data_IF_646062687866
#
_entry.id   IF_646062687866
#
_cell.length_a   1.000
_cell.length_b   1.000
_cell.length_c   1.000
_cell.angle_alpha   90.00
_cell.angle_beta   90.00
_cell.angle_gamma   90.00
#
_symmetry.space_group_name_H-M   'P 1'
#
loop_
_entity.id
_entity.type
_entity.pdbx_description
1 polymer ?
#
# COMPACT_ATOMS: atom_id res chain seq x y z
N UNK A 1 4.83 4.51 -8.32
CA UNK A 1 5.66 3.74 -8.91
C UNK A 1 5.41 3.66 -9.98
N UNK A 2 4.19 3.23 -11.06
CA UNK A 2 4.80 2.68 -12.45
C UNK A 2 5.14 3.71 -13.23
N UNK A 3 4.92 5.30 -13.18
CA UNK A 3 5.27 6.37 -13.85
C UNK A 3 6.81 6.57 -13.96
N UNK A 4 7.17 5.90 -12.77
CA UNK A 4 9.06 6.38 -12.63
C UNK A 4 9.59 5.26 -12.41
N UNK A 5 8.73 3.79 -13.03
CA UNK A 5 9.63 2.30 -12.90
C UNK A 5 11.05 2.61 -13.90
N UNK A 6 11.43 3.81 -14.27
CA UNK A 6 12.47 3.66 -15.38
C UNK A 6 13.53 4.17 -14.41
N UNK A 7 13.17 4.58 -13.55
CA UNK A 7 14.39 5.43 -12.08
C UNK A 7 15.06 4.38 -11.52
N UNK A 8 16.67 4.71 -11.39
CA UNK A 8 17.17 3.74 -10.68
C UNK A 8 16.83 3.63 -9.57
N UNK A 9 16.34 4.73 -8.48
CA UNK A 9 15.61 4.65 -7.25
C UNK A 9 14.47 4.41 -7.11
N UNK A 10 13.87 3.78 -8.22
CA UNK A 10 12.38 2.99 -8.08
C UNK A 10 12.40 2.06 -8.94
N UNK A 11 13.26 1.57 -10.07
CA UNK A 11 12.78 0.77 -10.88
C UNK A 11 13.34 -0.80 -10.03
N UNK A 12 14.18 -1.08 -9.31
CA UNK A 12 14.36 -2.03 -8.18
C UNK A 12 13.25 -2.32 -7.73
N UNK A 13 12.29 -1.68 -6.90
CA UNK A 13 11.02 -1.82 -5.84
C UNK A 13 10.00 -1.80 -6.78
N UNK A 14 9.94 -2.27 -8.17
CA UNK A 14 8.67 -1.91 -9.42
C UNK A 14 8.35 -3.34 -9.48
N UNK A 15 8.33 -4.60 -8.30
CA UNK A 15 7.74 -5.90 -8.57
C UNK A 15 6.83 -5.87 -9.14
N UNK A 16 6.16 -6.57 -10.52
CA UNK A 16 4.87 -6.76 -11.26
C UNK A 16 3.48 -7.17 -10.31
N UNK A 17 4.13 -8.09 -9.20
CA UNK A 17 2.80 -9.10 -8.03
C UNK A 17 2.56 -7.93 -7.09
N UNK A 18 3.11 -6.43 -7.21
CA UNK A 18 2.80 -5.49 -5.92
C UNK A 18 1.64 -4.92 -6.24
N UNK A 19 1.36 -4.51 -7.29
CA UNK A 19 0.20 -3.42 -7.49
C UNK A 19 -1.17 -4.34 -7.20
N UNK A 20 -1.79 -3.15 -5.97
CA UNK A 20 -3.07 -3.24 -5.42
C UNK A 20 -4.46 -2.87 -6.18
N UNK A 21 -4.42 -1.82 -6.22
CA UNK A 21 -5.20 -0.94 -7.28
C UNK A 21 -6.29 -2.49 -7.79
N UNK A 22 -6.20 -3.02 -8.63
CA UNK A 22 -7.33 -3.84 -9.31
C UNK A 22 -8.26 -5.06 -8.39
N UNK A 23 -6.99 -5.01 -7.09
CA UNK A 23 -7.87 -6.32 -6.12
C UNK A 23 -8.35 -5.17 -5.39
N UNK A 24 -8.45 -4.21 -5.33
CA UNK A 24 -8.73 -3.57 -4.15
C UNK A 24 -10.73 -3.09 -5.25
N UNK A 25 -10.42 -2.42 -6.20
CA UNK A 25 -11.04 -2.30 -7.16
C UNK A 25 -12.24 -3.62 -7.21
N UNK A 26 -11.71 -5.11 -7.56
CA UNK A 26 -12.69 -6.07 -7.39
C UNK A 26 -13.36 -6.16 -5.78
N UNK A 27 -12.30 -6.10 -4.59
CA UNK A 27 -12.85 -6.32 -3.58
C UNK A 27 -14.32 -5.31 -3.32
N UNK A 28 -13.77 -3.95 -4.05
CA UNK A 28 -15.03 -2.80 -3.77
C UNK A 28 -15.83 -3.48 -4.14
N UNK A 29 -16.02 -3.86 -5.44
CA UNK A 29 -17.12 -4.40 -6.47
C UNK A 29 -18.16 -5.01 -5.79
N UNK A 30 -17.17 -6.62 -4.88
CA UNK A 30 -17.64 -7.68 -4.49
C UNK A 30 -18.47 -7.31 -3.11
N UNK A 31 -17.99 -6.08 -2.44
CA UNK A 31 -18.35 -6.13 -0.95
C UNK A 31 -19.62 -5.35 -0.99
N UNK A 32 -19.34 -4.20 -1.44
CA UNK A 32 -20.36 -2.65 -1.70
C UNK A 32 -21.48 -3.12 -3.11
N UNK A 33 -20.86 -3.55 -4.38
CA UNK A 33 -21.34 -3.19 -5.51
C UNK A 33 -20.76 -2.33 -6.64
N UNK A 34 -21.22 -2.18 -7.77
CA UNK A 34 -20.09 -1.65 -8.76
C UNK A 34 -20.44 0.65 -8.65
N UNK A 35 -21.63 0.61 -7.92
CA UNK A 35 -21.45 2.16 -7.83
C UNK A 35 -21.00 2.51 -5.83
N UNK A 36 -20.10 1.64 -5.61
CA UNK A 36 -19.19 1.93 -4.34
C UNK A 36 -18.58 3.33 -4.33
N UNK A 37 -18.29 3.50 -5.26
CA UNK A 37 -17.42 4.82 -5.77
C UNK A 37 -17.93 6.01 -4.90
N UNK A 38 -19.49 6.35 -5.64
CA UNK A 38 -20.81 7.11 -4.96
C UNK A 38 -21.47 6.72 -3.67
N UNK A 39 -21.32 6.10 -3.43
CA UNK A 39 -21.66 5.75 -2.01
C UNK A 39 -20.31 5.53 -0.82
N UNK A 40 -19.46 5.28 -1.01
CA UNK A 40 -18.32 5.25 0.35
C UNK A 40 -17.39 6.28 -0.67
N UNK A 41 -17.51 8.13 -0.59
CA UNK A 41 -16.74 8.87 0.00
C UNK A 41 -15.21 8.80 0.60
N UNK A 42 -14.33 8.64 0.27
CA UNK A 42 -12.67 8.30 0.43
C UNK A 42 -12.50 9.42 2.08
N UNK A 43 -12.03 9.38 2.77
CA UNK A 43 -11.68 10.05 4.16
C UNK A 43 -10.79 11.09 4.25
N UNK A 44 -11.21 11.95 4.99
CA UNK A 44 -10.27 13.57 4.82
C UNK A 44 -8.84 12.87 4.41
N UNK A 45 -8.62 12.36 5.60
CA UNK A 45 -7.03 11.49 5.53
C UNK A 45 -6.29 10.97 4.51
N UNK A 46 -7.46 10.21 3.68
CA UNK A 46 -6.52 9.06 2.52
C UNK A 46 -6.74 10.19 1.45
N UNK A 47 -7.78 11.39 1.43
CA UNK A 47 -7.38 12.67 0.53
C UNK A 47 -6.03 13.28 0.58
N UNK A 48 -5.83 13.64 1.76
CA UNK A 48 -4.58 14.11 1.83
C UNK A 48 -3.10 13.52 2.11
N UNK A 49 -3.22 11.94 2.10
CA UNK A 49 -2.17 11.23 1.80
C UNK A 49 -2.20 10.85 0.30
N UNK A 50 -3.42 10.65 -0.60
CA UNK A 50 -2.91 10.58 -2.01
C UNK A 50 -2.30 11.41 -2.25
N UNK A 51 -2.71 13.03 -2.20
CA UNK A 51 -2.04 14.48 -2.23
C UNK A 51 -0.71 14.27 -2.08
N UNK A 52 -0.26 14.06 -0.99
CA UNK A 52 1.33 13.96 -0.59
C UNK A 52 1.87 13.40 -1.25
N UNK A 53 1.02 11.98 -1.69
CA UNK A 53 2.38 10.81 -2.87
C UNK A 53 2.03 11.87 -4.38
N UNK A 54 1.01 12.16 -4.48
CA UNK A 54 1.26 13.09 -5.83
C UNK A 54 2.15 14.11 -5.70
N UNK A 55 2.46 15.29 -4.76
CA UNK A 55 3.40 15.80 -4.38
C UNK A 55 4.90 15.08 -4.50
N UNK A 56 4.93 14.04 -3.88
CA UNK A 56 6.42 13.17 -4.11
C UNK A 56 6.69 12.90 -4.84
N UNK A 57 5.35 12.38 -6.08
CA UNK A 57 5.53 12.18 -7.25
C UNK A 57 6.33 13.03 -8.61
N UNK A 58 5.91 14.56 -7.72
CA UNK A 58 6.30 15.76 -8.50
C UNK A 58 7.77 16.46 -8.53
N UNK A 59 7.63 16.12 -7.61
CA UNK A 59 9.20 17.29 -6.82
C UNK A 59 10.22 16.65 -7.14
N UNK A 60 9.90 14.98 -5.86
CA UNK A 60 11.02 14.19 -4.99
C UNK A 60 10.33 12.66 -5.25
N UNK A 61 10.42 12.43 -6.60
CA UNK A 61 10.04 10.76 -6.89
C UNK A 61 10.44 9.57 -6.31
N UNK A 62 11.92 9.88 -5.85
CA UNK A 62 12.78 8.86 -4.62
C UNK A 62 12.10 8.69 -3.45
N UNK A 63 11.34 9.32 -3.06
CA UNK A 63 10.66 9.41 -2.05
C UNK A 63 9.01 8.55 -1.82
N UNK A 64 9.29 8.10 -2.92
CA UNK A 64 7.84 7.43 -3.13
C UNK A 64 8.61 5.72 -2.92
N UNK A 65 9.74 5.23 -2.45
CA UNK A 65 10.11 4.33 -2.87
C UNK A 65 9.82 3.53 -0.87
N UNK A 66 9.48 5.17 -0.01
CA UNK A 66 9.30 4.99 1.44
C UNK A 66 8.12 4.11 1.60
N UNK A 67 7.18 4.96 0.69
CA UNK A 67 5.68 4.61 0.75
C UNK A 67 5.34 3.05 0.14
N UNK A 68 5.92 2.84 -0.80
CA UNK A 68 6.39 1.57 -1.38
C UNK A 68 6.68 0.44 -0.32
N UNK A 69 7.57 1.39 0.35
CA UNK A 69 8.04 0.08 1.77
C UNK A 69 6.94 -0.08 2.94
N UNK A 70 6.64 1.18 2.78
CA UNK A 70 5.45 1.25 4.01
C UNK A 70 4.58 0.36 4.28
N UNK A 71 3.74 0.12 2.58
CA UNK A 71 2.95 -0.73 2.22
C UNK A 71 2.98 -2.24 2.00
N UNK A 72 3.65 -2.28 1.08
CA UNK A 72 4.29 -3.54 0.31
C UNK A 72 4.36 -4.54 1.20
N UNK A 73 5.64 -3.78 2.12
CA UNK A 73 6.51 -4.44 2.83
C UNK A 73 5.11 -5.23 3.93
N UNK A 74 4.36 -4.16 4.53
CA UNK A 74 3.43 -4.15 5.81
C UNK A 74 2.12 -5.28 4.89
N UNK A 75 1.38 -5.05 3.68
CA UNK A 75 0.75 -6.16 3.28
C UNK A 75 1.16 -7.69 2.84
N UNK A 76 2.58 -8.00 2.72
CA UNK A 76 3.25 -9.41 2.46
C UNK A 76 3.30 -9.83 3.89
N UNK A 77 3.68 -9.44 4.83
CA UNK A 77 4.28 -9.67 6.03
C UNK A 77 2.44 -10.12 6.95
N UNK A 78 1.60 -9.09 6.93
CA UNK A 78 0.80 -9.03 7.64
C UNK A 78 -0.65 -9.63 6.66
N UNK A 79 -0.03 -9.31 5.72
CA UNK A 79 -1.49 -9.22 5.10
C UNK A 79 -2.72 -11.19 4.59
N UNK A 80 -1.29 -12.00 5.03
CA UNK A 80 -2.17 -13.40 4.79
C UNK A 80 -3.03 -13.70 6.25
N UNK A 81 -2.45 -12.88 7.94
CA UNK A 81 -3.16 -12.95 8.80
C UNK A 81 -4.44 -12.12 8.68
N UNK A 82 -4.28 -10.70 8.52
CA UNK A 82 -5.25 -9.93 8.13
C UNK A 82 -6.58 -10.21 6.98
N UNK A 83 -6.27 -11.18 6.31
CA UNK A 83 -7.04 -11.61 5.00
C UNK A 83 -7.65 -12.63 6.05
N UNK A 84 -7.03 -13.41 7.09
CA UNK A 84 -7.72 -14.81 7.74
C UNK A 84 -9.48 -14.14 8.60
N UNK A 85 -9.21 -12.93 9.05
CA UNK A 85 -9.41 -11.97 9.89
C UNK A 85 -10.57 -11.41 9.01
N UNK A 86 -10.40 -10.75 8.43
CA UNK A 86 -11.55 -9.81 7.23
C UNK A 86 -12.50 -10.98 6.69
N UNK A 87 -11.95 -12.88 6.34
CA UNK A 87 -12.77 -13.53 5.61
C UNK A 87 -13.68 -13.96 6.89
N UNK A 88 -12.87 -14.32 8.36
CA UNK A 88 -13.92 -14.50 9.47
C UNK A 88 -15.27 -13.90 9.49
N UNK A 89 -14.42 -12.29 9.57
CA UNK A 89 -15.51 -11.33 9.97
C UNK A 89 -16.63 -10.78 9.44
N UNK A 90 -16.79 -10.99 7.79
CA UNK A 90 -17.18 -10.97 7.01
C UNK A 90 -17.96 -11.66 6.17
N UNK A 91 -17.55 -13.28 7.00
CA UNK A 91 -18.64 -14.88 6.15
C UNK A 91 -17.81 -14.84 5.24
N UNK A 92 -16.80 -14.13 4.39
CA UNK A 92 -16.39 -14.50 3.19
C UNK A 92 -16.09 -16.21 2.43
N UNK A 93 -16.78 -15.95 1.19
CA UNK A 93 -16.74 -17.54 0.67
C UNK A 93 -15.71 -17.28 -0.33
N UNK A 94 -14.63 -18.25 -0.94
CA UNK A 94 -14.42 -18.76 -2.23
C UNK A 94 -12.96 -17.27 -2.39
N UNK A 95 -12.63 -16.45 -1.24
CA UNK A 95 -11.63 -16.08 -2.06
C UNK A 95 -11.64 -14.47 -2.28
N UNK A 96 -13.97 -14.14 -2.33
CA UNK A 96 -13.73 -13.02 -2.94
C UNK A 96 -14.43 -12.32 -2.01
N UNK A 97 -13.52 -10.63 -2.08
CA UNK A 97 -13.86 -9.64 -1.37
C UNK A 97 -12.58 -9.31 -0.41
N UNK A 98 -11.53 -10.28 -0.83
CA UNK A 98 -10.23 -9.97 0.05
C UNK A 98 -9.06 -10.55 -0.87
N UNK A 99 -9.15 -10.29 -2.20
CA UNK A 99 -8.31 -10.25 -3.55
C UNK A 99 -6.63 -9.36 -3.04
N UNK A 100 -7.25 -8.16 -2.49
CA UNK A 100 -5.79 -7.58 -1.83
C UNK A 100 -5.15 -7.95 -1.01
N UNK A 101 -5.69 -9.41 -0.21
CA UNK A 101 -4.18 -9.52 0.44
C UNK A 101 -3.61 -11.12 -0.33
N UNK A 102 -4.25 -11.40 -1.06
CA UNK A 102 -3.52 -12.19 -2.26
C UNK A 102 -2.81 -11.75 -3.16
N UNK A 103 -1.57 -12.25 -2.96
CA UNK A 103 -0.52 -12.10 -4.01
C UNK A 103 -0.15 -12.85 -5.04
N UNK A 104 -0.01 -12.78 -5.93
CA UNK A 104 0.38 -13.99 -7.33
C UNK A 104 1.37 -13.98 -7.11
N UNK A 105 2.11 -15.14 -6.63
CA UNK A 105 3.37 -15.90 -6.03
C UNK A 105 3.96 -16.11 -4.79
N UNK A 106 5.09 -16.54 -4.50
CA UNK A 106 5.29 -16.82 -3.19
C UNK A 106 5.73 -15.82 -2.26
N UNK A 107 5.17 -15.54 -1.09
CA UNK A 107 5.01 -14.30 -0.23
C UNK A 107 6.12 -14.28 0.06
N UNK A 108 7.31 -15.48 0.70
CA UNK A 108 8.66 -15.19 0.89
C UNK A 108 9.60 -14.96 0.22
N UNK A 109 9.19 -15.13 -1.00
CA UNK A 109 10.08 -14.61 -2.64
C UNK A 109 10.08 -13.21 -2.78
N UNK A 110 8.77 -12.85 -2.97
CA UNK A 110 8.37 -11.84 -3.16
C UNK A 110 8.86 -10.29 -1.80
N UNK A 111 9.05 -11.29 -0.70
CA UNK A 111 9.75 -10.46 0.69
C UNK A 111 11.33 -10.30 0.56
N UNK A 112 11.82 -11.57 -0.26
CA UNK A 112 13.21 -11.27 -0.51
C UNK A 112 13.63 -10.27 -1.76
N UNK A 113 12.85 -10.86 -2.96
CA UNK A 113 13.18 -9.79 -4.08
C UNK A 113 12.61 -8.53 -3.78
N UNK A 114 11.94 -7.93 -2.58
CA UNK A 114 11.68 -6.79 -2.48
C UNK A 114 12.86 -6.14 -1.74
N UNK A 115 13.62 -7.14 -0.28
CA UNK A 115 14.51 -6.82 0.06
C UNK A 115 15.79 -6.24 -1.03
N UNK A 116 15.82 -7.43 -1.81
CA UNK A 116 16.69 -7.08 -2.58
C UNK A 116 17.03 -5.91 -3.31
N UNK A 117 15.76 -5.38 -3.74
CA UNK A 117 15.66 -4.49 -4.39
C UNK A 117 15.95 -2.88 -3.66
N UNK A 118 15.83 -2.96 -2.50
CA UNK A 118 16.42 -1.92 -1.23
C UNK A 118 17.36 -1.67 -1.32
N UNK A 119 18.34 -2.94 -1.32
CA UNK A 119 19.98 -2.99 -1.06
C UNK A 119 20.20 -2.62 -2.38
N UNK A 120 19.87 -2.60 -3.46
CA UNK A 120 20.08 -2.28 -4.71
C UNK A 120 19.82 -1.00 -5.36
N UNK A 121 19.13 0.09 -4.54
CA UNK A 121 19.25 1.26 -4.14
C UNK A 121 20.45 2.30 -4.14
N UNK A 122 20.26 3.20 -4.96
CA UNK A 122 21.60 4.07 -4.40
C UNK A 122 22.01 4.33 -2.90
N UNK A 123 23.40 4.11 -2.45
CA UNK A 123 23.16 3.66 -1.07
C UNK A 123 24.07 5.75 -0.37
N UNK A 124 23.28 6.54 -0.27
CA UNK A 124 23.78 8.16 -0.10
C UNK A 124 23.20 8.00 1.37
N UNK A 125 24.33 8.54 2.45
CA UNK A 125 23.49 8.98 3.81
C UNK A 125 22.55 9.81 3.96
N UNK A 126 22.35 11.08 3.33
CA UNK A 126 21.60 11.81 3.27
C UNK A 126 19.91 11.54 2.64
N UNK A 127 20.08 10.83 1.60
CA UNK A 127 19.35 9.88 1.04
C UNK A 127 18.59 8.86 1.85
N UNK A 128 19.07 8.23 2.52
CA UNK A 128 18.44 7.09 3.45
C UNK A 128 17.85 7.84 4.62
N UNK A 129 18.53 8.96 4.78
CA UNK A 129 18.08 9.41 6.29
C UNK A 129 16.51 10.03 5.88
N UNK A 130 16.81 10.58 4.77
CA UNK A 130 15.15 11.29 3.91
C UNK A 130 14.37 10.39 3.80
N UNK A 131 14.54 8.95 3.18
CA UNK A 131 13.55 7.94 3.08
C UNK A 131 13.28 7.25 4.49
N UNK A 132 13.88 7.04 5.38
CA UNK A 132 13.64 6.85 6.50
C UNK A 132 12.58 7.90 7.56
N UNK A 133 12.98 8.89 7.42
CA UNK A 133 11.96 10.14 7.54
C UNK A 133 10.30 10.03 7.16
N UNK A 134 10.44 9.67 5.90
CA UNK A 134 8.96 9.92 4.76
C UNK A 134 8.48 8.62 5.43
N UNK A 135 9.38 7.14 5.59
CA UNK A 135 8.47 5.93 6.18
C UNK A 135 7.80 6.29 7.30
N UNK A 136 8.61 6.92 7.69
CA UNK A 136 8.09 7.41 9.52
C UNK A 136 7.01 7.75 9.50
N UNK A 137 7.01 9.33 8.86
CA UNK A 137 5.78 9.63 8.20
C UNK A 137 4.74 9.54 7.15
N UNK A 138 5.21 8.47 6.76
CA UNK A 138 4.04 7.30 5.50
C UNK A 138 3.30 6.60 6.95
N UNK A 139 3.69 5.68 8.16
CA UNK A 139 3.34 4.97 9.15
C UNK A 139 2.43 6.03 9.72
N UNK A 140 2.43 7.30 10.08
CA UNK A 140 1.77 8.26 11.19
C UNK A 140 0.60 8.61 9.94
N UNK A 141 0.77 8.67 8.73
CA UNK A 141 -0.43 8.94 7.68
C UNK A 141 -1.42 7.77 8.11
N UNK A 142 -1.03 6.52 7.98
CA UNK A 142 -1.84 5.51 8.07
C UNK A 142 -2.26 5.24 9.67
N UNK A 143 -1.83 5.58 10.56
CA UNK A 143 -2.26 5.57 12.06
C UNK A 143 -3.59 6.85 11.48
N UNK A 144 -3.28 8.26 11.23
CA UNK A 144 -4.21 9.28 10.87
C UNK A 144 -5.62 9.03 10.29
N UNK A 145 -5.31 8.26 9.03
CA UNK A 145 -6.22 7.22 8.68
C UNK A 145 -7.37 6.25 9.61
N UNK A 146 -6.88 5.19 9.67
CA UNK A 146 -7.24 4.22 10.62
C UNK A 146 -8.39 5.10 12.18
N UNK A 147 -7.70 6.25 12.74
CA UNK A 147 -8.23 6.72 13.37
C UNK A 147 -9.53 7.40 13.06
N UNK A 148 -9.44 8.26 11.91
CA UNK A 148 -10.21 9.04 11.18
C UNK A 148 -11.41 7.91 10.79
N UNK A 149 -11.22 6.79 10.31
CA UNK A 149 -12.14 5.50 10.36
C UNK A 149 -12.93 4.92 11.33
N UNK A 150 -12.09 4.60 12.85
CA UNK A 150 -12.43 4.40 13.86
C UNK A 150 -13.37 5.34 14.40
N UNK A 151 -13.47 6.33 13.91
CA UNK A 151 -14.37 7.87 14.53
C UNK A 151 -15.77 7.94 13.95
N UNK A 152 -15.66 6.76 12.80
CA UNK A 152 -16.78 6.99 11.91
C UNK A 152 -17.99 5.41 12.35
N UNK A 153 -17.21 4.38 13.09
CA UNK A 153 -17.88 3.29 13.62
C UNK A 153 -18.66 3.85 14.32
N UNK A 154 -19.85 3.11 14.55
CA UNK A 154 -21.06 3.30 15.72
C UNK A 154 -20.18 2.01 16.89
N UNK A 155 -20.09 2.83 18.27
CA UNK A 155 -19.66 1.82 19.15
C UNK A 155 -20.63 1.02 20.23
#
# INVERSE_FOLDING_TARGET
MARHAGRPDIAPLCLPELPRTAALHEDLCTLHGRGWSDDIPPAAAAIDYAAHLKALSINQPALLAAHSYVRHLGDLHGGQVLGRVVSAALQLQDGRGKRFYAFDGEVGSLIRRYRDGLDALPQDASRIDALVAEAQAGFRRHITMFDELAATLPG
#
